data_IF_752945174526
#
_entry.id   IF_752945174526
#
_cell.length_a   1.000
_cell.length_b   1.000
_cell.length_c   1.000
_cell.angle_alpha   90.00
_cell.angle_beta   90.00
_cell.angle_gamma   90.00
#
_symmetry.space_group_name_H-M   'P 1'
#
loop_
_entity.id
_entity.type
_entity.pdbx_description
1 polymer ?
#
# COMPACT_ATOMS: atom_id res chain seq x y z
N UNK A 1 20.52 -3.21 46.38
CA UNK A 1 19.26 -3.85 47.22
C UNK A 1 19.14 -5.06 46.03
N UNK A 2 19.83 -6.01 46.86
CA UNK A 2 19.74 -7.43 46.40
C UNK A 2 18.42 -8.10 47.38
N UNK A 3 17.24 -8.42 47.03
CA UNK A 3 16.34 -9.15 47.75
C UNK A 3 17.07 -10.73 47.38
N UNK A 4 17.65 -11.61 48.21
CA UNK A 4 18.04 -12.95 48.60
C UNK A 4 16.67 -13.58 48.91
N UNK A 5 16.49 -14.51 47.78
CA UNK A 5 15.12 -15.44 48.17
C UNK A 5 15.69 -16.84 49.02
N UNK A 6 15.40 -17.15 49.72
CA UNK A 6 16.26 -18.06 50.44
C UNK A 6 14.25 -19.50 50.69
N UNK A 7 14.50 -20.71 49.56
CA UNK A 7 14.32 -21.88 49.77
C UNK A 7 14.75 -22.73 50.24
N UNK A 8 14.53 -22.86 51.54
CA UNK A 8 14.61 -24.58 52.16
C UNK A 8 13.96 -25.57 52.05
N UNK A 9 14.67 -26.79 51.39
CA UNK A 9 14.08 -28.11 51.46
C UNK A 9 14.86 -29.10 52.56
N UNK A 10 13.25 -29.52 53.89
CA UNK A 10 13.96 -30.06 54.92
C UNK A 10 14.23 -31.71 54.75
N UNK A 11 15.50 -32.00 54.95
CA UNK A 11 15.61 -33.78 54.75
C UNK A 11 16.68 -34.11 56.08
N UNK A 12 16.35 -34.54 56.82
CA UNK A 12 16.99 -35.22 57.95
C UNK A 12 18.30 -33.99 58.52
N UNK A 13 17.03 -32.82 59.26
CA UNK A 13 17.34 -32.32 60.51
C UNK A 13 18.59 -31.10 60.43
N UNK A 14 18.92 -31.58 58.91
CA UNK A 14 19.93 -30.67 58.67
C UNK A 14 19.77 -29.62 57.59
N UNK A 15 19.93 -28.39 57.90
CA UNK A 15 19.22 -27.24 57.15
C UNK A 15 20.46 -26.63 56.14
N UNK A 16 20.43 -27.56 54.91
CA UNK A 16 21.21 -27.08 53.70
C UNK A 16 21.02 -26.13 52.93
N UNK A 17 21.59 -24.50 53.19
CA UNK A 17 21.58 -23.72 52.85
C UNK A 17 22.79 -23.54 51.34
N UNK A 18 21.77 -23.83 50.29
CA UNK A 18 22.77 -23.96 49.27
C UNK A 18 22.21 -22.28 48.34
N UNK A 19 23.28 -21.80 48.57
CA UNK A 19 23.79 -20.36 47.62
C UNK A 19 24.05 -20.56 46.11
N UNK A 20 22.92 -20.45 45.79
CA UNK A 20 23.25 -20.63 44.18
C UNK A 20 24.29 -19.55 43.48
N UNK A 21 25.76 -19.44 44.09
CA UNK A 21 26.85 -18.63 43.46
C UNK A 21 27.00 -18.57 42.35
N UNK A 22 25.65 -17.66 41.08
CA UNK A 22 26.18 -17.51 39.68
C UNK A 22 27.79 -17.23 39.57
N UNK A 23 29.11 -17.68 39.67
CA UNK A 23 30.40 -17.19 38.89
C UNK A 23 30.05 -16.27 37.84
N UNK A 24 30.55 -14.94 38.17
CA UNK A 24 30.98 -14.06 37.15
C UNK A 24 31.11 -14.08 35.65
N UNK A 25 32.15 -15.34 35.39
CA UNK A 25 32.04 -15.91 34.49
C UNK A 25 30.99 -15.98 33.35
N UNK A 26 29.72 -16.90 34.24
CA UNK A 26 28.72 -17.05 33.56
C UNK A 26 27.50 -15.90 33.33
N UNK A 27 28.04 -15.40 33.93
CA UNK A 27 27.18 -13.50 34.01
C UNK A 27 27.35 -13.32 33.07
N UNK A 28 28.60 -12.56 32.57
CA UNK A 28 28.55 -12.01 31.50
C UNK A 28 27.99 -12.81 30.15
N UNK A 29 28.68 -14.32 30.02
CA UNK A 29 27.86 -15.13 28.94
C UNK A 29 26.36 -14.68 28.34
N UNK A 30 25.12 -14.89 29.71
CA UNK A 30 23.93 -14.38 29.57
C UNK A 30 23.73 -13.09 29.72
N UNK A 31 24.71 -12.07 29.71
CA UNK A 31 24.28 -10.70 29.32
C UNK A 31 24.74 -10.19 27.49
N UNK A 32 25.86 -11.17 27.20
CA UNK A 32 25.99 -11.16 26.05
C UNK A 32 25.28 -11.80 25.14
N UNK A 33 24.36 -12.36 25.77
CA UNK A 33 23.25 -13.60 25.09
C UNK A 33 21.73 -12.61 24.81
N UNK A 34 22.03 -12.35 26.10
CA UNK A 34 20.73 -11.21 26.33
C UNK A 34 20.49 -9.71 25.07
N UNK A 35 21.79 -9.13 25.06
CA UNK A 35 22.09 -8.13 24.00
C UNK A 35 22.07 -8.71 22.38
N UNK A 36 22.67 -9.78 21.99
CA UNK A 36 22.48 -10.44 20.61
C UNK A 36 20.51 -10.41 20.81
N UNK A 37 19.88 -11.05 21.39
CA UNK A 37 18.35 -11.12 21.39
C UNK A 37 18.40 -9.83 20.96
N UNK A 38 18.38 -9.00 21.84
CA UNK A 38 17.57 -7.13 21.61
C UNK A 38 17.96 -6.66 20.58
N UNK A 39 19.43 -6.82 20.22
CA UNK A 39 20.21 -6.48 18.85
C UNK A 39 19.43 -7.09 17.91
N UNK A 40 19.25 -8.52 17.72
CA UNK A 40 18.13 -9.26 16.68
C UNK A 40 16.42 -8.56 16.63
N UNK A 41 15.86 -8.45 17.32
CA UNK A 41 14.63 -7.70 17.48
C UNK A 41 14.93 -6.56 17.24
N UNK A 42 15.80 -5.51 17.29
CA UNK A 42 15.56 -4.72 16.57
C UNK A 42 15.98 -4.48 15.32
N UNK A 43 16.79 -5.29 14.75
CA UNK A 43 16.85 -5.35 13.32
C UNK A 43 15.67 -6.37 12.73
N UNK A 44 14.87 -7.14 13.51
CA UNK A 44 13.81 -7.57 12.62
C UNK A 44 12.98 -6.10 12.68
N UNK A 45 12.54 -5.32 13.52
CA UNK A 45 12.04 -4.46 13.67
C UNK A 45 12.19 -3.37 12.57
N UNK A 46 13.25 -3.07 11.93
CA UNK A 46 13.31 -2.30 11.22
C UNK A 46 12.95 -3.01 9.94
N UNK A 47 11.01 -2.56 9.23
CA UNK A 47 10.37 -3.16 8.45
C UNK A 47 11.36 -3.02 7.21
N UNK A 48 11.66 -4.01 6.39
CA UNK A 48 12.01 -3.89 5.80
C UNK A 48 10.87 -3.55 4.52
N UNK A 49 10.82 -2.01 4.02
CA UNK A 49 9.99 -1.27 3.14
C UNK A 49 10.03 -2.37 1.82
N UNK A 50 9.22 -2.94 1.53
CA UNK A 50 8.74 -3.23 0.38
C UNK A 50 8.51 -2.31 -0.21
N UNK A 51 9.82 -1.85 -1.21
CA UNK A 51 8.99 -1.16 -2.37
C UNK A 51 9.04 -1.72 -3.41
N UNK A 52 7.62 -1.79 -3.17
CA UNK A 52 7.38 -2.99 -4.64
C UNK A 52 8.36 -2.91 -5.71
N UNK A 53 8.56 -4.07 -6.41
CA UNK A 53 9.25 -3.24 -7.22
C UNK A 53 8.46 -3.05 -8.19
N UNK A 54 8.88 -1.53 -8.69
CA UNK A 54 7.73 -1.20 -10.01
C UNK A 54 8.37 -2.17 -11.21
N UNK A 55 7.38 -3.07 -11.65
CA UNK A 55 7.43 -3.49 -12.52
C UNK A 55 6.89 -2.56 -13.35
N UNK A 56 7.80 -1.95 -14.57
CA UNK A 56 6.97 -1.36 -15.55
C UNK A 56 5.41 -2.40 -15.83
N UNK A 57 4.56 -2.01 -15.21
CA UNK A 57 3.34 -2.35 -15.72
C UNK A 57 3.11 -1.63 -16.76
N UNK A 58 3.87 -1.86 -18.24
CA UNK A 58 2.73 -1.30 -19.14
C UNK A 58 1.59 -1.17 -18.86
N UNK A 59 1.28 -0.28 -18.73
CA UNK A 59 -0.40 0.81 -18.71
C UNK A 59 -1.03 0.49 -19.78
N UNK A 60 -1.30 -0.49 -20.36
CA UNK A 60 -1.84 -0.66 -21.87
C UNK A 60 -3.15 0.21 -21.95
N UNK A 61 -3.44 1.03 -22.74
CA UNK A 61 -4.83 1.89 -22.82
C UNK A 61 -5.49 1.13 -22.91
N UNK A 62 -6.66 0.91 -22.47
CA UNK A 62 -8.31 -0.05 -22.68
C UNK A 62 -8.75 0.41 -24.15
N UNK A 63 -8.33 1.94 -24.38
CA UNK A 63 -9.00 2.05 -25.79
C UNK A 63 -8.28 3.56 -25.95
N UNK A 64 -7.72 3.52 -27.19
CA UNK A 64 -7.60 5.19 -27.74
C UNK A 64 -8.21 5.08 -28.92
N UNK A 65 -9.21 6.17 -28.98
CA UNK A 65 -9.50 7.09 -30.02
C UNK A 65 -9.06 7.84 -30.79
N UNK A 66 -7.99 7.39 -32.18
CA UNK A 66 -7.03 8.57 -32.83
C UNK A 66 -7.81 9.29 -33.92
N UNK A 67 -9.12 8.47 -33.83
CA UNK A 67 -9.98 9.50 -35.07
C UNK A 67 -10.55 10.74 -34.42
N UNK A 68 -9.57 12.29 -34.49
CA UNK A 68 -10.09 13.39 -34.42
C UNK A 68 -10.87 13.79 -35.39
N UNK A 69 -12.01 13.59 -35.09
CA UNK A 69 -13.57 13.92 -36.43
C UNK A 69 -13.81 15.59 -35.47
N UNK A 70 -12.71 16.24 -34.90
CA UNK A 70 -13.60 17.77 -35.01
C UNK A 70 -13.52 18.25 -36.08
N UNK A 71 -14.24 19.33 -36.56
CA UNK A 71 -13.68 20.17 -37.59
C UNK A 71 -12.76 21.21 -37.44
N UNK A 72 -11.53 21.19 -37.99
CA UNK A 72 -10.25 21.71 -37.76
C UNK A 72 -10.35 23.24 -38.40
N UNK A 73 -11.61 23.44 -38.43
CA UNK A 73 -12.19 25.20 -39.22
C UNK A 73 -11.96 26.05 -37.70
N UNK A 74 -11.67 25.55 -36.52
CA UNK A 74 -11.72 25.96 -35.25
C UNK A 74 -10.17 26.23 -35.15
N UNK A 75 -9.26 26.76 -36.36
CA UNK A 75 -7.70 27.32 -36.15
C UNK A 75 -7.77 28.48 -35.12
N UNK A 76 -7.02 28.40 -34.01
CA UNK A 76 -7.02 29.21 -33.08
C UNK A 76 -7.51 28.36 -31.39
N UNK A 77 -8.31 27.76 -31.25
CA UNK A 77 -9.06 27.84 -29.88
C UNK A 77 -8.14 25.87 -29.24
N UNK A 78 -7.38 26.66 -28.17
CA UNK A 78 -7.06 25.52 -27.16
C UNK A 78 -8.05 24.44 -26.87
N UNK A 79 -6.98 23.22 -27.40
CA UNK A 79 -7.60 21.92 -26.65
C UNK A 79 -7.75 21.84 -24.73
N UNK A 80 -8.90 21.70 -24.49
CA UNK A 80 -9.21 21.18 -22.98
C UNK A 80 -8.75 19.54 -23.01
N UNK A 81 -8.00 19.36 -22.30
CA UNK A 81 -7.91 18.32 -21.75
C UNK A 81 -8.62 17.95 -20.32
N UNK A 82 -9.99 17.36 -20.06
CA UNK A 82 -10.64 16.87 -18.88
C UNK A 82 -10.84 15.39 -18.69
N UNK A 83 -9.76 15.05 -17.19
CA UNK A 83 -9.44 13.69 -17.25
C UNK A 83 -10.51 13.50 -15.42
N UNK A 84 -11.18 12.83 -16.07
CA UNK A 84 -11.78 12.04 -14.84
C UNK A 84 -11.59 10.54 -14.28
N UNK A 85 -10.79 10.62 -13.13
CA UNK A 85 -10.88 9.34 -12.47
C UNK A 85 -12.36 8.79 -12.13
N UNK A 86 -12.64 7.46 -12.28
CA UNK A 86 -13.70 7.05 -12.30
C UNK A 86 -13.21 5.57 -11.08
N UNK A 87 -14.24 4.84 -10.82
CA UNK A 87 -14.13 3.32 -10.01
C UNK A 87 -15.08 2.74 -9.86
N UNK A 88 -15.15 1.25 -10.34
CA UNK A 88 -16.73 0.46 -10.91
C UNK A 88 -17.36 0.85 -8.86
N UNK A 89 -18.88 1.10 -9.18
CA UNK A 89 -19.84 1.79 -8.75
C UNK A 89 -21.48 1.71 -9.33
N UNK A 90 -22.51 1.55 -8.39
CA UNK A 90 -24.12 1.20 -9.10
C UNK A 90 -24.10 2.26 -10.13
N UNK A 91 -23.99 3.40 -9.27
CA UNK A 91 -24.21 5.28 -9.81
C UNK A 91 -23.14 5.59 -10.69
N UNK A 92 -21.80 4.81 -11.34
CA UNK A 92 -20.65 4.92 -12.19
C UNK A 92 -21.44 5.63 -13.58
N UNK A 93 -22.58 4.83 -14.01
CA UNK A 93 -22.73 4.99 -15.51
C UNK A 93 -23.83 5.82 -15.60
N UNK A 94 -24.93 6.50 -14.52
CA UNK A 94 -25.58 7.20 -14.42
C UNK A 94 -24.76 8.82 -14.05
N UNK A 95 -23.63 8.93 -13.53
CA UNK A 95 -23.00 9.84 -13.53
C UNK A 95 -21.79 10.14 -14.98
N UNK A 96 -21.48 9.50 -15.47
CA UNK A 96 -20.41 9.35 -16.72
C UNK A 96 -21.80 10.23 -17.71
N UNK A 97 -22.96 9.45 -17.63
CA UNK A 97 -23.93 9.79 -18.81
C UNK A 97 -24.18 11.15 -18.08
N UNK A 98 -24.39 11.89 -16.81
CA UNK A 98 -24.41 13.04 -16.79
C UNK A 98 -23.19 14.22 -17.11
N UNK A 99 -22.06 13.95 -17.25
CA UNK A 99 -21.17 14.02 -17.10
C UNK A 99 -21.27 14.34 -18.76
N UNK A 100 -20.79 13.04 -19.51
CA UNK A 100 -20.82 13.23 -21.00
C UNK A 100 -21.53 14.29 -21.51
N UNK A 101 -22.97 14.10 -21.21
CA UNK A 101 -24.27 15.03 -22.05
C UNK A 101 -23.61 16.93 -21.19
N UNK A 102 -23.04 17.35 -20.51
CA UNK A 102 -22.37 18.57 -20.42
C UNK A 102 -21.38 18.75 -21.11
N UNK A 103 -20.31 17.68 -21.39
CA UNK A 103 -18.99 18.37 -22.24
C UNK A 103 -19.31 18.15 -23.81
N UNK A 104 -20.44 17.80 -23.72
CA UNK A 104 -20.46 17.58 -25.42
C UNK A 104 -21.08 19.11 -26.22
N UNK A 105 -21.55 20.26 -25.01
CA UNK A 105 -21.69 21.27 -24.92
C UNK A 105 -20.44 22.60 -25.30
N UNK A 106 -18.90 21.76 -25.00
CA UNK A 106 -17.69 21.95 -24.52
C UNK A 106 -17.22 21.97 -26.18
N UNK A 107 -16.83 23.38 -26.96
CA UNK A 107 -15.68 22.99 -28.00
C UNK A 107 -14.79 22.56 -27.60
N UNK A 108 -13.70 21.87 -28.36
CA UNK A 108 -12.64 21.85 -28.27
C UNK A 108 -12.35 20.56 -27.34
N UNK A 109 -12.71 19.74 -26.62
CA UNK A 109 -12.60 19.30 -25.57
C UNK A 109 -12.39 17.66 -25.69
N UNK A 110 -11.06 17.07 -25.43
CA UNK A 110 -10.86 15.90 -25.13
C UNK A 110 -11.08 14.91 -23.82
N UNK A 111 -11.77 14.38 -23.20
CA UNK A 111 -12.27 13.33 -22.46
C UNK A 111 -11.62 12.52 -21.98
N UNK A 112 -10.68 12.19 -21.23
CA UNK A 112 -9.98 11.44 -20.75
C UNK A 112 -10.47 10.50 -19.58
N UNK A 113 -11.35 9.77 -19.28
CA UNK A 113 -11.50 8.53 -18.35
C UNK A 113 -10.61 7.77 -18.15
N UNK A 114 -10.14 7.76 -16.35
CA UNK A 114 -9.60 6.59 -15.79
C UNK A 114 -10.13 6.11 -15.16
N UNK A 115 -10.29 4.62 -15.38
CA UNK A 115 -11.23 3.83 -15.22
C UNK A 115 -10.07 3.28 -13.53
N UNK A 116 -10.25 2.97 -12.56
CA UNK A 116 -9.30 2.18 -11.42
C UNK A 116 -9.82 0.84 -11.17
N UNK A 117 -10.43 0.41 -12.80
CA UNK A 117 -11.14 -1.09 -12.85
C UNK A 117 -9.54 -2.05 -13.08
N UNK A 118 -8.98 -3.48 -12.38
CA UNK A 118 -8.32 -4.20 -12.88
C UNK A 118 -8.05 -4.57 -14.57
N UNK A 119 -9.32 -4.43 -15.02
CA UNK A 119 -9.43 -4.76 -16.24
C UNK A 119 -10.24 -3.89 -17.02
N UNK A 120 -10.34 -3.71 -18.72
CA UNK A 120 -10.76 -2.87 -19.01
C UNK A 120 -12.33 -3.27 -18.97
N UNK A 121 -13.25 -2.47 -18.89
CA UNK A 121 -14.52 -1.97 -18.67
C UNK A 121 -15.18 -1.78 -20.06
N UNK A 122 -16.05 -2.95 -20.86
CA UNK A 122 -16.54 -2.80 -21.76
C UNK A 122 -17.87 -1.60 -21.66
N UNK A 123 -18.65 -1.88 -20.53
CA UNK A 123 -19.30 -0.92 -20.33
C UNK A 123 -19.24 0.06 -20.25
N UNK A 124 -18.35 0.83 -19.86
CA UNK A 124 -17.96 2.23 -19.79
C UNK A 124 -17.28 2.30 -21.46
N UNK A 125 -16.66 1.68 -21.97
CA UNK A 125 -16.52 1.73 -23.57
C UNK A 125 -17.26 2.20 -24.38
N UNK A 126 -18.66 0.82 -24.21
CA UNK A 126 -20.30 1.53 -25.15
C UNK A 126 -20.39 2.64 -24.96
N UNK A 127 -20.58 2.83 -23.18
CA UNK A 127 -20.95 4.33 -23.15
C UNK A 127 -20.65 5.70 -23.69
N UNK A 128 -19.23 5.48 -23.35
CA UNK A 128 -18.46 7.04 -23.70
C UNK A 128 -18.35 6.83 -25.13
N UNK A 129 -18.70 5.68 -26.29
CA UNK A 129 -18.76 5.99 -28.04
C UNK A 129 -20.22 6.68 -28.26
N UNK A 130 -20.88 6.75 -27.00
CA UNK A 130 -22.45 7.63 -27.37
C UNK A 130 -22.01 8.91 -27.11
N UNK A 131 -21.06 9.24 -26.73
CA UNK A 131 -20.68 10.98 -26.58
C UNK A 131 -19.73 11.40 -27.35
#
# INVERSE_FOLDING_TARGET
MLRTVVYGHERNGIIEIRCLSMRIQNMFVFLVMMMITVLYLVWISQGKETRRPSSREYVLPCHVSYEDGRNKNQEGLQTIYFVTPTYPRREQAAELTRVGHTLMHVPNLHWIVADDNVACNDMIYKLLKKF
#
